data_IF_332600389262
#
_entry.id   IF_332600389262
#
_cell.length_a   1.000
_cell.length_b   1.000
_cell.length_c   1.000
_cell.angle_alpha   90.00
_cell.angle_beta   90.00
_cell.angle_gamma   90.00
#
_symmetry.space_group_name_H-M   'P 1'
#
loop_
_entity.id
_entity.type
_entity.pdbx_description
1 polymer ?
#
# COMPACT_ATOMS: atom_id res chain seq x y z
N UNK A 1 35.06 24.72 -72.42
CA UNK A 1 35.22 24.29 -71.16
C UNK A 1 34.74 24.46 -70.11
N UNK A 2 34.12 26.01 -69.93
CA UNK A 2 34.09 26.82 -68.15
C UNK A 2 32.72 27.86 -68.54
N UNK A 3 31.75 27.01 -69.08
CA UNK A 3 30.39 27.67 -68.09
C UNK A 3 29.75 26.91 -67.04
N UNK A 4 30.56 25.94 -67.03
CA UNK A 4 29.46 25.00 -65.20
C UNK A 4 30.44 25.72 -64.22
N UNK A 5 31.30 26.53 -63.78
CA UNK A 5 31.86 27.51 -63.29
C UNK A 5 31.45 28.74 -63.13
N UNK A 6 30.74 29.47 -63.82
CA UNK A 6 30.48 30.98 -63.60
C UNK A 6 28.93 30.82 -63.22
N UNK A 7 28.08 29.54 -62.65
CA UNK A 7 27.13 30.20 -61.88
C UNK A 7 26.81 29.33 -60.47
N UNK A 8 27.39 30.14 -59.86
CA UNK A 8 26.87 29.52 -58.43
C UNK A 8 25.26 29.28 -57.76
N UNK A 9 25.08 28.09 -57.85
CA UNK A 9 23.27 28.09 -57.32
C UNK A 9 23.23 28.69 -56.22
N UNK A 10 22.92 29.90 -55.92
CA UNK A 10 22.61 30.02 -54.74
C UNK A 10 21.69 29.29 -53.77
N UNK A 11 22.03 29.25 -53.01
CA UNK A 11 22.00 28.43 -51.58
C UNK A 11 20.38 28.85 -51.05
N UNK A 12 19.84 29.65 -51.74
CA UNK A 12 18.77 30.56 -51.19
C UNK A 12 17.51 30.13 -52.03
N UNK A 13 17.67 29.65 -53.19
CA UNK A 13 17.21 28.82 -54.31
C UNK A 13 16.63 27.08 -53.74
N UNK A 14 17.82 26.35 -53.58
CA UNK A 14 17.76 25.62 -52.62
C UNK A 14 16.87 25.67 -51.33
N UNK A 15 17.15 26.35 -50.73
CA UNK A 15 16.30 26.61 -49.81
C UNK A 15 14.92 27.07 -49.88
N UNK A 16 14.53 28.01 -51.00
CA UNK A 16 12.88 27.80 -51.36
C UNK A 16 12.22 26.45 -51.68
N UNK A 17 12.60 25.86 -52.38
CA UNK A 17 12.47 24.39 -52.95
C UNK A 17 12.07 23.52 -51.90
N UNK A 18 13.23 23.26 -50.94
CA UNK A 18 13.14 22.95 -49.51
C UNK A 18 12.64 23.23 -48.28
N UNK A 19 12.27 24.81 -48.54
CA UNK A 19 11.33 24.94 -47.34
C UNK A 19 10.03 24.31 -47.35
N UNK A 20 9.25 24.27 -48.72
CA UNK A 20 8.14 23.42 -48.90
C UNK A 20 7.84 22.17 -48.16
N UNK A 21 8.94 21.54 -49.09
CA UNK A 21 9.46 20.24 -48.14
C UNK A 21 9.37 19.86 -46.41
N UNK A 22 10.15 20.51 -46.04
CA UNK A 22 10.41 20.47 -44.66
C UNK A 22 9.08 21.47 -44.02
N UNK A 23 8.00 21.98 -44.45
CA UNK A 23 6.93 22.58 -44.01
C UNK A 23 6.21 21.44 -44.25
N UNK A 24 5.90 20.69 -45.27
CA UNK A 24 5.23 19.43 -45.30
C UNK A 24 5.52 18.36 -44.70
N UNK A 25 6.76 18.01 -43.97
CA UNK A 25 7.20 17.21 -43.07
C UNK A 25 6.62 17.56 -41.66
N UNK A 26 7.05 18.91 -41.52
CA UNK A 26 6.55 19.22 -40.16
C UNK A 26 5.21 19.35 -39.88
N UNK A 27 4.24 19.08 -41.08
CA UNK A 27 2.87 19.27 -40.98
C UNK A 27 2.71 17.71 -40.84
N UNK A 28 3.50 17.26 -41.46
CA UNK A 28 2.83 15.25 -41.20
C UNK A 28 2.98 14.58 -40.01
N UNK A 29 4.79 15.23 -39.57
CA UNK A 29 4.61 15.27 -37.80
C UNK A 29 3.88 15.36 -37.18
N UNK A 30 3.38 16.65 -37.20
CA UNK A 30 3.02 17.36 -36.24
C UNK A 30 1.20 16.42 -36.73
N UNK A 31 0.48 15.95 -37.72
CA UNK A 31 -0.33 15.30 -37.46
C UNK A 31 -0.44 13.66 -37.07
N UNK A 32 1.22 13.45 -37.52
CA UNK A 32 0.97 11.92 -36.54
C UNK A 32 1.05 11.82 -35.16
N UNK A 33 1.92 12.92 -34.77
CA UNK A 33 1.47 12.95 -33.12
C UNK A 33 0.09 13.31 -32.40
N UNK A 34 -0.56 14.40 -33.03
CA UNK A 34 -2.34 14.13 -32.77
C UNK A 34 -2.91 12.55 -33.08
N UNK A 35 -2.48 11.88 -33.93
CA UNK A 35 -2.90 10.37 -34.30
C UNK A 35 -2.61 9.55 -33.34
N UNK A 36 -1.19 9.85 -32.43
CA UNK A 36 -0.76 9.18 -31.25
C UNK A 36 -1.11 9.38 -30.47
N UNK A 37 -1.25 10.83 -30.23
CA UNK A 37 -2.30 11.15 -29.00
C UNK A 37 -3.79 10.89 -28.71
N UNK A 38 -4.66 10.96 -29.84
CA UNK A 38 -5.62 10.73 -30.14
C UNK A 38 -5.98 8.96 -29.68
N UNK A 39 -5.18 8.38 -30.57
CA UNK A 39 -5.31 6.86 -30.32
C UNK A 39 -4.83 6.85 -28.92
N UNK A 40 -4.08 7.00 -27.67
CA UNK A 40 -3.63 7.10 -26.69
C UNK A 40 -4.74 7.27 -25.71
N UNK A 41 -5.95 8.38 -26.27
CA UNK A 41 -6.89 9.37 -25.25
C UNK A 41 -8.29 8.44 -25.80
N UNK A 42 -8.22 7.80 -26.73
CA UNK A 42 -9.94 6.86 -26.76
C UNK A 42 -9.41 5.49 -26.94
N UNK A 43 -8.47 4.78 -27.36
CA UNK A 43 -8.54 3.31 -27.31
C UNK A 43 -8.24 2.66 -25.79
N UNK A 44 -7.73 4.10 -24.86
CA UNK A 44 -7.47 3.75 -23.49
C UNK A 44 -8.99 2.50 -22.95
N UNK A 45 -8.87 1.12 -22.54
CA UNK A 45 -9.67 0.62 -22.06
C UNK A 45 -9.72 1.06 -20.50
N UNK A 46 -10.90 2.03 -19.84
CA UNK A 46 -11.10 1.88 -18.18
C UNK A 46 -12.54 1.52 -17.49
N UNK A 47 -12.71 1.34 -16.88
CA UNK A 47 -13.86 0.90 -16.14
C UNK A 47 -14.97 2.39 -15.94
N UNK A 48 -16.00 2.57 -16.20
CA UNK A 48 -17.20 3.66 -16.16
C UNK A 48 -17.59 3.97 -14.93
N UNK A 49 -16.93 4.94 -14.17
CA UNK A 49 -17.00 5.66 -12.86
C UNK A 49 -15.77 5.30 -11.53
N UNK A 50 -14.59 4.69 -12.59
CA UNK A 50 -13.64 4.00 -11.59
C UNK A 50 -12.96 5.21 -10.53
N UNK A 51 -12.70 5.37 -9.37
CA UNK A 51 -12.07 6.37 -8.42
C UNK A 51 -10.88 6.97 -9.28
N UNK A 52 -10.27 8.27 -8.32
CA UNK A 52 -9.33 8.85 -9.00
C UNK A 52 -7.88 8.14 -8.82
N UNK A 53 -7.63 7.81 -7.72
CA UNK A 53 -6.55 6.55 -7.66
C UNK A 53 -6.77 5.48 -8.39
N UNK A 54 -7.55 5.34 -9.51
CA UNK A 54 -7.29 4.01 -10.14
C UNK A 54 -6.86 4.85 -11.52
N UNK A 55 -7.77 5.82 -12.32
CA UNK A 55 -7.93 6.52 -12.88
C UNK A 55 -6.93 7.62 -13.86
N UNK A 56 -5.57 7.70 -12.53
CA UNK A 56 -5.14 8.54 -12.64
C UNK A 56 -3.36 8.41 -11.79
N UNK A 57 -2.08 8.24 -12.30
CA UNK A 57 -1.34 7.82 -11.68
C UNK A 57 -0.65 8.80 -10.83
N UNK A 58 -1.19 10.16 -10.42
CA UNK A 58 -0.70 10.99 -9.48
C UNK A 58 -1.68 11.75 -9.06
N UNK A 59 -2.32 11.92 -8.13
CA UNK A 59 -3.85 12.76 -7.17
C UNK A 59 -3.22 14.11 -7.49
N UNK A 60 -2.42 14.63 -7.96
CA UNK A 60 -2.78 15.90 -8.30
C UNK A 60 -2.27 16.96 -10.10
N UNK A 61 -3.72 17.55 -10.18
CA UNK A 61 -3.54 18.04 -11.53
C UNK A 61 -3.41 19.72 -11.61
N UNK A 62 -3.19 19.95 -12.48
CA UNK A 62 -2.93 21.63 -12.71
C UNK A 62 -3.98 22.58 -12.99
N UNK A 63 -4.89 23.27 -12.32
CA UNK A 63 -5.82 23.84 -12.18
C UNK A 63 -5.57 24.74 -13.74
N UNK A 64 -4.60 25.39 -14.02
CA UNK A 64 -4.78 26.03 -15.35
C UNK A 64 -4.98 25.38 -17.10
N UNK A 65 -4.43 24.09 -16.53
CA UNK A 65 -4.41 23.29 -17.46
C UNK A 65 -4.62 21.86 -17.36
N UNK A 66 -6.13 21.89 -16.73
CA UNK A 66 -6.74 20.85 -16.28
C UNK A 66 -7.22 19.47 -17.25
N UNK A 67 -7.64 20.04 -18.71
CA UNK A 67 -7.98 18.85 -19.50
C UNK A 67 -6.67 18.31 -19.95
N UNK A 68 -5.36 19.08 -20.15
CA UNK A 68 -4.36 18.48 -20.68
C UNK A 68 -3.61 17.46 -19.78
N UNK A 69 -3.26 18.44 -18.64
CA UNK A 69 -2.93 17.97 -17.21
C UNK A 69 -3.19 16.64 -16.82
N UNK A 70 -4.76 16.13 -17.19
CA UNK A 70 -5.59 14.62 -16.77
C UNK A 70 -5.48 14.11 -17.99
N UNK A 71 -5.40 14.34 -18.91
CA UNK A 71 -4.90 13.53 -20.08
C UNK A 71 -3.46 12.76 -20.03
N UNK A 72 -2.70 13.40 -19.87
CA UNK A 72 -1.36 12.75 -19.98
C UNK A 72 -1.00 12.34 -18.24
N UNK A 73 -1.58 12.91 -17.20
CA UNK A 73 -1.75 11.83 -16.09
C UNK A 73 -2.62 10.42 -15.73
N UNK A 74 -3.47 10.57 -16.81
CA UNK A 74 -4.33 8.80 -17.15
C UNK A 74 -3.61 7.95 -17.11
N UNK A 75 -4.21 7.06 -16.40
CA UNK A 75 -3.42 5.43 -16.70
C UNK A 75 -3.73 4.75 -17.85
N UNK A 76 -3.08 4.45 -18.76
CA UNK A 76 -2.75 3.42 -19.68
C UNK A 76 -3.50 2.51 -19.97
N UNK A 77 -2.94 1.21 -18.94
CA UNK A 77 -3.76 0.27 -18.41
C UNK A 77 -4.46 0.17 -17.01
N UNK A 78 -5.67 -0.72 -17.46
CA UNK A 78 -6.50 -1.21 -15.77
C UNK A 78 -5.79 -2.79 -15.46
N UNK A 79 -4.84 -2.94 -16.84
CA UNK A 79 -4.13 -4.27 -16.75
C UNK A 79 -2.97 -4.77 -15.45
N UNK A 80 -2.50 -3.85 -15.11
CA UNK A 80 -1.84 -3.49 -13.74
C UNK A 80 -2.62 -4.71 -12.64
N UNK A 81 -3.79 -3.97 -12.53
CA UNK A 81 -4.76 -4.60 -11.52
C UNK A 81 -5.49 -5.62 -12.11
N UNK A 82 -5.82 -5.46 -13.67
CA UNK A 82 -6.89 -6.92 -13.80
C UNK A 82 -6.09 -8.04 -14.04
N UNK A 83 -4.16 -8.33 -14.90
CA UNK A 83 -3.37 -9.10 -14.65
C UNK A 83 -3.28 -9.86 -13.36
N UNK A 84 -3.66 -8.83 -12.08
CA UNK A 84 -3.40 -9.63 -10.95
C UNK A 84 -4.48 -10.12 -10.65
N UNK A 85 -5.40 -9.24 -11.03
CA UNK A 85 -6.80 -10.09 -10.56
C UNK A 85 -7.89 -10.97 -11.46
N UNK A 86 -7.40 -11.23 -13.11
CA UNK A 86 -8.06 -12.09 -14.15
C UNK A 86 -7.04 -13.61 -14.40
N UNK A 87 -5.69 -12.85 -13.82
CA UNK A 87 -4.82 -14.69 -13.75
C UNK A 87 -5.28 -15.14 -12.63
N UNK A 88 -5.76 -14.85 -11.74
CA UNK A 88 -6.43 -15.64 -10.92
C UNK A 88 -7.89 -16.50 -11.05
N UNK A 89 -8.03 -15.79 -12.20
CA UNK A 89 -9.40 -17.06 -12.88
C UNK A 89 -9.16 -17.69 -13.71
N UNK A 90 -8.06 -17.42 -14.57
CA UNK A 90 -7.59 -18.21 -15.35
C UNK A 90 -6.83 -19.40 -14.82
N UNK A 91 -5.99 -19.31 -13.95
CA UNK A 91 -5.47 -20.51 -13.37
C UNK A 91 -6.37 -21.82 -12.59
N UNK A 92 -7.77 -21.25 -12.29
CA UNK A 92 -8.62 -22.66 -11.76
C UNK A 92 -9.05 -23.05 -12.98
N UNK A 93 -8.57 -23.14 -14.49
CA UNK A 93 -9.38 -23.55 -15.29
C UNK A 93 -7.97 -23.91 -16.37
N UNK A 94 -7.63 -24.65 -15.63
CA UNK A 94 -6.71 -25.57 -17.19
C UNK A 94 -6.94 -26.28 -17.91
N UNK A 95 -6.56 -25.60 -19.41
CA UNK A 95 -6.87 -26.17 -21.05
C UNK A 95 -6.04 -25.31 -21.47
N UNK A 96 -4.77 -26.37 -21.98
CA UNK A 96 -3.58 -25.96 -22.96
C UNK A 96 -3.61 -24.77 -23.49
N UNK A 97 -2.95 -24.41 -23.77
CA UNK A 97 -2.37 -23.34 -24.77
C UNK A 97 -0.97 -23.57 -25.06
N UNK A 98 -0.47 -23.60 -26.33
CA UNK A 98 1.00 -23.42 -26.51
C UNK A 98 1.21 -21.62 -25.84
N UNK A 99 1.80 -21.12 -24.98
CA UNK A 99 2.20 -19.89 -25.18
C UNK A 99 3.88 -19.75 -25.32
N UNK A 100 4.37 -19.54 -26.21
CA UNK A 100 6.13 -19.14 -26.51
C UNK A 100 7.10 -18.68 -24.87
N UNK A 101 8.18 -19.65 -24.98
CA UNK A 101 8.76 -19.72 -24.12
C UNK A 101 9.72 -18.35 -23.57
N UNK A 102 9.92 -17.28 -24.40
CA UNK A 102 10.70 -15.95 -24.20
C UNK A 102 10.20 -15.37 -23.08
N UNK A 103 8.28 -15.19 -23.43
CA UNK A 103 7.71 -14.48 -22.67
C UNK A 103 7.38 -14.98 -21.11
N UNK A 104 7.55 -16.05 -20.76
CA UNK A 104 8.15 -16.65 -19.62
C UNK A 104 9.40 -16.14 -18.43
N UNK A 105 9.98 -16.19 -19.56
CA UNK A 105 11.21 -15.48 -18.51
C UNK A 105 11.63 -13.91 -18.11
N UNK A 106 11.08 -12.95 -18.93
CA UNK A 106 10.48 -11.58 -18.60
C UNK A 106 9.83 -11.63 -17.63
N UNK A 107 8.43 -12.41 -17.58
CA UNK A 107 7.16 -12.36 -16.30
C UNK A 107 8.07 -12.99 -15.33
N UNK A 108 8.94 -13.93 -15.57
CA UNK A 108 9.87 -14.62 -14.05
C UNK A 108 10.44 -13.46 -13.54
N UNK A 109 11.06 -12.14 -13.98
CA UNK A 109 11.98 -11.63 -13.88
C UNK A 109 11.10 -10.29 -12.96
N UNK A 110 9.87 -9.69 -13.56
CA UNK A 110 9.43 -9.30 -13.19
C UNK A 110 8.63 -9.59 -11.44
N UNK A 111 8.41 -10.88 -11.52
CA UNK A 111 7.78 -11.85 -10.52
C UNK A 111 8.62 -11.52 -9.47
N UNK A 112 9.47 -11.77 -10.07
CA UNK A 112 10.66 -11.90 -8.04
C UNK A 112 10.92 -10.34 -7.85
N UNK A 113 10.72 -9.16 -8.77
CA UNK A 113 10.69 -8.34 -7.90
C UNK A 113 9.30 -7.73 -7.33
N UNK A 114 8.58 -8.17 -7.48
CA UNK A 114 6.68 -7.82 -7.32
C UNK A 114 6.54 -8.41 -5.90
N UNK A 115 6.79 -9.62 -6.07
CA UNK A 115 7.14 -10.65 -4.82
C UNK A 115 7.08 -10.19 -3.26
N UNK A 116 8.07 -8.87 -3.27
CA UNK A 116 9.07 -8.63 -1.98
C UNK A 116 8.22 -7.72 -1.03
N UNK A 117 7.53 -6.77 -2.14
CA UNK A 117 6.71 -5.47 -1.31
C UNK A 117 5.26 -6.38 -0.84
N UNK A 118 5.32 -6.80 0.57
CA UNK A 118 4.49 -7.21 0.87
C UNK A 118 3.87 -5.76 2.19
N UNK A 119 2.35 -5.93 1.76
CA UNK A 119 1.79 -4.90 2.57
C UNK A 119 1.35 -5.18 4.18
N UNK A 120 1.30 -3.88 4.88
CA UNK A 120 1.35 -4.22 6.11
C UNK A 120 0.05 -3.45 6.81
N UNK A 121 -0.64 -3.70 7.60
CA UNK A 121 -1.29 -3.54 8.26
C UNK A 121 -1.12 -3.16 9.81
N UNK A 122 -1.11 -1.91 10.21
CA UNK A 122 -1.12 -1.73 11.11
C UNK A 122 -3.06 -1.00 12.23
N UNK A 123 -2.95 -1.77 12.50
CA UNK A 123 -4.03 -1.88 13.71
C UNK A 123 -4.16 -1.02 14.65
N UNK A 124 -4.16 0.48 14.79
CA UNK A 124 -4.42 1.45 16.15
C UNK A 124 -5.69 2.15 16.37
N UNK A 125 -5.48 1.29 17.97
CA UNK A 125 -6.81 1.59 18.72
C UNK A 125 -6.21 2.86 20.00
N UNK A 126 -7.03 3.76 20.25
CA UNK A 126 -6.92 4.37 21.65
C UNK A 126 -7.91 3.99 22.56
N UNK A 127 -7.21 3.91 24.32
CA UNK A 127 -8.27 3.69 25.27
C UNK A 127 -7.78 4.54 26.10
N UNK A 128 -8.93 4.94 27.05
CA UNK A 128 -9.25 5.76 27.85
C UNK A 128 -10.26 5.58 28.90
N UNK A 129 -10.24 5.01 29.85
CA UNK A 129 -11.29 4.32 31.15
C UNK A 129 -12.50 3.59 30.84
N UNK A 130 -11.51 2.38 29.42
CA UNK A 130 -12.18 1.83 28.89
C UNK A 130 -13.09 0.95 29.98
N UNK A 131 -14.09 -0.15 29.58
CA UNK A 131 -15.11 -0.83 30.72
C UNK A 131 -14.12 -2.40 30.14
N UNK A 132 -14.43 -3.65 30.88
CA UNK A 132 -13.95 -4.48 30.51
C UNK A 132 -14.31 -5.23 29.27
N UNK A 133 -16.05 -5.43 29.08
CA UNK A 133 -16.60 -5.34 27.82
C UNK A 133 -15.85 -4.79 26.30
N UNK A 134 -15.73 -3.26 26.17
CA UNK A 134 -15.02 -2.76 25.63
C UNK A 134 -13.81 -3.13 25.21
N UNK A 135 -13.06 -3.14 26.19
CA UNK A 135 -11.70 -4.18 26.27
C UNK A 135 -11.53 -5.26 25.61
N UNK A 136 -12.21 -6.33 26.03
CA UNK A 136 -12.47 -7.59 25.42
C UNK A 136 -13.28 -7.70 23.97
N UNK A 137 -13.87 -6.66 23.54
CA UNK A 137 -14.47 -6.99 22.14
C UNK A 137 -13.45 -5.93 21.27
N UNK A 138 -12.59 -5.32 21.56
CA UNK A 138 -11.44 -4.62 20.82
C UNK A 138 -10.86 -5.66 20.57
N UNK A 139 -10.30 -6.24 21.87
CA UNK A 139 -9.02 -7.59 21.77
C UNK A 139 -9.68 -8.46 21.12
N UNK A 140 -10.51 -9.07 21.30
CA UNK A 140 -11.28 -10.18 19.71
C UNK A 140 -10.98 -9.64 18.90
N UNK A 141 -11.55 -8.51 18.19
CA UNK A 141 -11.56 -7.69 17.05
C UNK A 141 -9.48 -8.25 16.25
N UNK A 142 -8.77 -7.85 17.37
CA UNK A 142 -7.33 -7.88 17.27
C UNK A 142 -6.88 -9.64 16.53
N UNK A 143 -7.65 -10.38 17.68
CA UNK A 143 -7.45 -11.63 17.73
C UNK A 143 -7.85 -12.71 16.39
N UNK A 144 -8.77 -11.71 15.91
CA UNK A 144 -9.14 -12.46 14.77
C UNK A 144 -8.32 -12.06 13.03
N UNK A 145 -8.18 -11.04 13.66
CA UNK A 145 -6.86 -10.38 12.15
C UNK A 145 -5.81 -11.29 12.52
N UNK A 146 -5.32 -11.36 14.07
CA UNK A 146 -4.05 -12.40 13.98
C UNK A 146 -4.50 -13.76 13.51
N UNK A 147 -5.55 -14.61 13.63
CA UNK A 147 -6.03 -15.66 13.09
C UNK A 147 -5.75 -15.69 11.72
N UNK A 148 -6.80 -14.60 11.35
CA UNK A 148 -6.61 -14.67 9.48
C UNK A 148 -5.13 -14.38 8.78
N UNK A 149 -4.11 -13.75 9.41
CA UNK A 149 -3.10 -13.36 9.02
C UNK A 149 -2.35 -14.83 9.16
N UNK A 150 -2.43 -15.66 10.27
CA UNK A 150 -2.08 -16.73 10.53
C UNK A 150 -2.13 -17.70 9.59
N UNK A 151 -3.05 -18.10 8.94
CA UNK A 151 -3.40 -19.02 8.06
C UNK A 151 -3.28 -18.56 6.72
N UNK A 152 -3.26 -17.54 6.38
CA UNK A 152 -2.62 -16.86 5.06
C UNK A 152 -0.97 -17.12 5.50
N UNK A 153 -0.18 -16.90 6.42
CA UNK A 153 1.40 -16.88 6.92
C UNK A 153 1.78 -18.44 6.12
N UNK A 154 0.53 -19.63 6.87
CA UNK A 154 0.16 -21.03 6.73
C UNK A 154 0.42 -21.28 5.70
N UNK A 155 -1.11 -20.89 4.75
CA UNK A 155 -1.14 -21.48 3.60
C UNK A 155 0.34 -21.02 2.15
N UNK A 156 0.84 -19.83 2.71
CA UNK A 156 2.42 -19.48 1.33
C UNK A 156 3.04 -20.67 2.01
N UNK A 157 3.55 -20.54 3.04
CA UNK A 157 4.31 -21.46 3.80
C UNK A 157 4.73 -22.65 3.49
N UNK A 158 3.66 -23.41 3.54
CA UNK A 158 3.62 -24.94 3.78
C UNK A 158 2.48 -25.17 2.24
N UNK A 159 1.92 -24.74 1.68
CA UNK A 159 1.36 -25.34 0.43
C UNK A 159 2.07 -24.03 -0.67
N UNK A 160 2.80 -23.31 -1.00
CA UNK A 160 3.41 -22.59 -1.55
C UNK A 160 2.41 -21.82 -2.64
N UNK A 161 0.72 -21.81 -1.94
CA UNK A 161 0.38 -20.94 -2.39
C UNK A 161 0.50 -19.63 -2.93
N UNK A 162 0.71 -18.99 -3.56
CA UNK A 162 0.70 -17.25 -3.64
C UNK A 162 -0.52 -16.67 -3.36
N UNK A 163 -0.61 -16.69 -2.56
CA UNK A 163 -2.14 -15.30 -2.29
C UNK A 163 -1.39 -13.59 -2.20
N UNK A 164 -2.30 -13.03 -3.27
CA UNK A 164 -1.96 -11.92 -3.75
C UNK A 164 -2.47 -10.82 -2.67
N UNK A 165 -3.22 -11.42 -1.64
CA UNK A 165 -3.85 -10.32 -1.03
C UNK A 165 -3.07 -10.55 0.90
N UNK A 166 -1.79 -11.39 0.74
CA UNK A 166 -0.96 -11.59 1.70
C UNK A 166 -0.19 -10.14 2.58
N UNK A 167 -0.96 -9.98 3.46
CA UNK A 167 -0.53 -8.42 4.24
C UNK A 167 0.00 -9.22 5.75
N UNK A 168 1.53 -8.51 5.99
CA UNK A 168 1.34 -8.39 7.66
C UNK A 168 0.69 -7.84 8.91
N UNK A 169 0.23 -8.08 9.75
CA UNK A 169 -0.32 -7.61 10.89
C UNK A 169 0.62 -7.00 11.89
N UNK A 170 0.09 -6.17 12.52
CA UNK A 170 0.85 -5.65 13.89
C UNK A 170 0.04 -4.65 14.64
N UNK A 171 -0.82 -5.19 16.12
CA UNK A 171 -1.71 -4.25 16.63
C UNK A 171 -1.01 -3.61 17.57
N UNK A 172 -1.65 -2.20 18.03
CA UNK A 172 -0.92 -1.24 18.60
C UNK A 172 -2.36 -0.22 19.44
N UNK A 173 -2.15 -0.42 20.26
CA UNK A 173 -3.03 0.11 21.34
C UNK A 173 -2.55 1.01 22.26
N UNK A 174 -2.57 2.79 22.06
CA UNK A 174 -2.71 3.52 22.71
C UNK A 174 -3.23 4.03 23.88
N UNK A 175 -2.77 3.95 25.12
CA UNK A 175 -3.49 4.20 26.46
C UNK A 175 -3.01 5.46 26.59
N UNK A 176 -4.26 5.96 27.13
CA UNK A 176 -3.82 7.28 27.81
C UNK A 176 -3.85 6.77 29.49
N UNK A 177 -3.66 8.36 30.30
CA UNK A 177 -3.45 8.17 31.42
C UNK A 177 -3.43 7.30 32.11
N UNK A 178 -2.38 6.47 32.07
CA UNK A 178 -1.75 4.83 31.89
C UNK A 178 -1.66 4.81 33.55
N UNK A 179 -0.94 5.87 34.02
CA UNK A 179 -0.04 5.78 35.21
C UNK A 179 -0.75 6.74 36.25
N UNK A 180 -0.78 6.01 38.01
CA UNK A 180 -1.27 6.67 38.94
C UNK A 180 -0.32 6.80 39.98
N UNK A 181 0.33 7.76 40.80
CA UNK A 181 0.69 7.71 41.99
C UNK A 181 0.66 6.99 42.76
N UNK A 182 1.37 6.10 43.46
CA UNK A 182 1.16 4.89 45.03
C UNK A 182 1.71 6.11 46.21
N UNK A 183 1.42 5.35 47.45
CA UNK A 183 1.56 5.96 48.26
C UNK A 183 3.28 6.42 48.64
N UNK A 184 3.79 5.77 47.73
CA UNK A 184 4.91 5.55 47.99
C UNK A 184 5.91 6.67 46.87
N UNK A 185 4.92 7.62 46.35
CA UNK A 185 5.49 9.08 45.45
C UNK A 185 5.80 7.74 44.26
N UNK A 186 5.69 6.61 44.00
CA UNK A 186 6.07 5.51 42.90
C UNK A 186 5.24 5.90 41.93
N UNK A 187 5.08 5.90 40.25
CA UNK A 187 4.68 5.60 39.93
C UNK A 187 4.71 4.17 39.06
N UNK A 188 2.62 3.99 39.06
CA UNK A 188 2.03 2.40 38.81
C UNK A 188 1.44 2.31 37.69
N UNK A 189 0.67 1.21 37.11
CA UNK A 189 0.40 1.45 36.15
C UNK A 189 -1.52 1.35 36.59
N UNK A 190 -1.74 2.29 36.27
CA UNK A 190 -3.53 2.46 36.74
C UNK A 190 -4.15 0.81 36.64
N UNK A 191 -5.41 0.50 37.11
CA UNK A 191 -6.82 -0.13 37.21
C UNK A 191 -6.64 -0.42 36.02
N UNK A 192 -7.22 -0.03 34.81
CA UNK A 192 -7.31 -0.05 33.81
C UNK A 192 -6.27 -1.02 32.91
N UNK A 193 -4.96 -0.66 32.96
CA UNK A 193 -3.86 -1.17 32.43
C UNK A 193 -3.83 -2.75 33.07
N UNK A 194 -4.24 -2.96 33.85
CA UNK A 194 -4.07 -3.80 34.73
C UNK A 194 -5.36 -4.95 34.79
N UNK A 195 -5.93 -4.54 34.20
CA UNK A 195 -7.31 -5.16 33.46
C UNK A 195 -6.97 -5.60 32.04
N UNK A 196 -7.01 -5.03 31.43
CA UNK A 196 -5.78 -5.18 30.08
C UNK A 196 -5.22 -6.33 30.35
N UNK A 197 -4.29 -6.34 31.48
CA UNK A 197 -3.62 -7.54 31.61
C UNK A 197 -4.64 -8.82 31.26
N UNK A 198 -5.42 -9.07 32.27
CA UNK A 198 -6.49 -10.07 32.31
C UNK A 198 -7.79 -10.23 31.10
N UNK A 199 -7.68 -9.29 30.80
CA UNK A 199 -8.78 -9.38 29.50
C UNK A 199 -7.96 -10.33 27.94
N UNK A 200 -6.80 -9.99 27.97
CA UNK A 200 -5.67 -10.38 26.86
C UNK A 200 -5.81 -12.13 26.94
N UNK A 201 -6.33 -12.59 28.15
CA UNK A 201 -5.86 -14.54 28.32
C UNK A 201 -7.07 -14.34 27.78
N UNK A 202 -8.43 -13.55 28.60
CA UNK A 202 -9.80 -14.13 28.23
C UNK A 202 -10.52 -14.07 26.34
N UNK A 203 -9.76 -12.66 25.86
CA UNK A 203 -9.85 -12.43 24.88
C UNK A 203 -9.31 -13.70 23.67
N UNK A 204 -8.43 -14.18 23.95
CA UNK A 204 -7.46 -15.43 23.11
C UNK A 204 -8.08 -16.83 23.35
N UNK A 205 -8.80 -16.76 24.66
CA UNK A 205 -9.71 -18.23 24.97
C UNK A 205 -10.88 -18.02 24.26
N UNK A 206 -11.25 -16.92 24.32
CA UNK A 206 -12.64 -16.58 23.46
C UNK A 206 -12.51 -16.86 21.86
N UNK A 207 -11.83 -16.69 21.00
CA UNK A 207 -11.49 -16.61 19.81
C UNK A 207 -11.13 -17.83 19.49
N UNK A 208 -10.41 -18.65 20.07
CA UNK A 208 -9.37 -20.19 19.89
C UNK A 208 -10.52 -20.74 19.91
N UNK A 209 -11.80 -21.19 20.95
CA UNK A 209 -12.58 -22.03 21.99
C UNK A 209 -11.61 -22.88 22.59
N UNK A 210 -10.44 -22.40 23.28
CA UNK A 210 -9.65 -23.16 23.83
C UNK A 210 -9.24 -22.54 24.98
N UNK A 211 -9.13 -23.18 26.27
CA UNK A 211 -8.15 -22.57 27.67
C UNK A 211 -6.91 -22.36 26.83
N UNK A 212 -6.28 -20.75 26.90
CA UNK A 212 -5.25 -20.48 26.20
C UNK A 212 -4.74 -19.31 27.32
N UNK A 213 -3.16 -19.66 27.36
CA UNK A 213 -2.81 -18.44 28.49
C UNK A 213 -1.75 -17.81 27.69
N UNK A 214 -1.42 -16.45 27.64
CA UNK A 214 -0.38 -15.95 26.29
C UNK A 214 0.62 -15.74 27.39
N UNK A 215 1.71 -15.87 26.92
CA UNK A 215 2.95 -15.14 27.91
C UNK A 215 2.93 -13.78 28.29
N UNK A 216 3.49 -13.36 29.52
CA UNK A 216 3.66 -12.04 29.57
C UNK A 216 4.07 -11.39 29.06
N UNK A 217 3.56 -9.84 28.80
CA UNK A 217 4.10 -9.40 27.79
C UNK A 217 5.74 -8.46 28.44
N UNK A 218 6.43 -8.46 26.99
CA UNK A 218 7.98 -7.37 27.44
C UNK A 218 7.65 -6.67 27.47
N UNK A 219 8.47 -5.65 28.74
CA UNK A 219 7.91 -4.54 29.09
C UNK A 219 9.05 -3.52 28.66
N UNK A 220 9.26 -2.63 27.92
CA UNK A 220 9.99 -1.45 27.46
C UNK A 220 10.19 -0.41 28.33
N UNK A 221 11.27 0.32 28.88
CA UNK A 221 10.61 1.70 28.98
C UNK A 221 10.91 2.24 28.20
N UNK A 222 9.82 3.56 27.62
CA UNK A 222 10.34 4.63 26.86
C UNK A 222 10.19 5.67 27.16
N UNK A 223 10.49 6.44 26.27
CA UNK A 223 10.85 8.38 26.47
C UNK A 223 9.30 8.75 27.06
N UNK A 224 7.74 7.79 26.63
CA UNK A 224 7.06 8.47 26.95
C UNK A 224 6.18 7.94 28.23
N UNK A 225 7.06 7.01 28.63
CA UNK A 225 6.31 6.13 29.47
C UNK A 225 6.78 4.63 29.26
N UNK A 226 5.87 3.39 28.89
CA UNK A 226 6.57 2.48 28.63
C UNK A 226 5.83 1.87 27.40
N UNK A 227 6.09 0.92 27.53
CA UNK A 227 5.33 -0.12 26.28
C UNK A 227 5.44 -1.80 26.45
N UNK A 228 4.26 -2.14 26.31
CA UNK A 228 4.28 -3.51 26.90
C UNK A 228 4.01 -4.81 25.52
N UNK A 229 4.77 -5.22 25.07
CA UNK A 229 5.13 -6.38 23.98
C UNK A 229 4.23 -7.61 23.89
N UNK A 230 3.11 -8.00 23.66
CA UNK A 230 2.94 -9.54 23.55
C UNK A 230 2.85 -9.79 21.99
N UNK A 231 3.54 -11.55 22.13
CA UNK A 231 3.50 -12.23 20.87
C UNK A 231 1.67 -12.76 20.66
N UNK A 232 0.98 -12.65 19.98
CA UNK A 232 -0.08 -13.29 19.73
C UNK A 232 0.02 -14.87 19.20
N UNK A 233 -1.35 -15.44 19.33
CA UNK A 233 -0.96 -16.87 19.22
C UNK A 233 -0.66 -17.22 17.55
N UNK A 234 -1.00 -16.38 17.05
CA UNK A 234 -0.73 -16.32 15.21
C UNK A 234 0.34 -15.75 14.98
N UNK A 235 1.54 -15.38 16.14
CA UNK A 235 2.92 -14.95 15.68
C UNK A 235 3.33 -13.48 15.86
N UNK A 236 1.78 -12.74 15.43
CA UNK A 236 2.21 -11.31 15.25
C UNK A 236 2.16 -10.59 16.56
N UNK A 237 2.70 -9.01 16.25
CA UNK A 237 3.08 -8.34 17.99
C UNK A 237 1.16 -7.49 18.53
N UNK A 238 1.18 -7.55 19.13
CA UNK A 238 0.15 -6.53 19.70
C UNK A 238 1.20 -6.05 20.71
N UNK A 239 0.81 -4.35 20.61
CA UNK A 239 1.98 -3.57 21.25
C UNK A 239 0.92 -2.50 22.07
N UNK A 240 0.71 -2.40 23.04
CA UNK A 240 0.54 -1.67 24.00
C UNK A 240 1.18 -0.30 24.61
N UNK A 241 0.78 0.64 24.15
CA UNK A 241 1.66 1.97 24.80
C UNK A 241 1.31 2.74 25.34
N UNK A 242 2.15 2.64 27.50
CA UNK A 242 1.58 3.28 28.18
C UNK A 242 2.29 4.64 28.32
N UNK A 243 1.32 5.47 28.37
CA UNK A 243 1.49 6.72 28.75
C UNK A 243 2.06 7.35 30.12
N UNK A 244 2.69 7.99 30.28
CA UNK A 244 3.01 8.66 31.49
C UNK A 244 3.10 10.23 31.38
N UNK A 245 1.84 10.43 32.16
CA UNK A 245 1.78 12.23 32.33
C UNK A 245 2.46 12.90 32.87
N UNK A 246 3.22 12.61 33.46
CA UNK A 246 4.64 13.28 34.03
C UNK A 246 5.58 13.41 33.10
N UNK A 247 6.32 12.77 31.96
CA UNK A 247 6.66 12.64 30.98
C UNK A 247 6.46 13.51 29.73
N UNK A 248 5.48 14.16 30.02
CA UNK A 248 4.39 14.45 29.07
C UNK A 248 4.03 15.83 28.77
N UNK A 249 3.87 17.14 28.46
CA UNK A 249 3.59 18.25 28.37
C UNK A 249 1.74 17.92 28.25
N UNK A 250 1.19 18.83 29.61
CA UNK A 250 0.01 18.51 29.88
C UNK A 250 -1.10 18.92 28.53
N UNK A 251 -2.17 18.00 28.25
CA UNK A 251 -3.38 17.87 27.31
C UNK A 251 -2.45 18.09 25.99
N UNK A 252 -1.58 17.16 25.96
CA UNK A 252 -0.89 16.63 24.57
C UNK A 252 -1.68 15.31 24.14
N UNK A 253 -1.91 15.03 23.31
CA UNK A 253 -3.04 14.20 22.79
C UNK A 253 -1.74 13.49 21.74
N UNK A 254 -1.40 11.93 21.53
CA UNK A 254 -0.88 10.97 21.01
C UNK A 254 -0.15 11.39 19.76
N UNK A 255 -1.29 12.19 18.89
CA UNK A 255 -0.68 12.36 17.07
C UNK A 255 -0.18 13.92 17.51
N UNK A 256 0.20 14.39 18.12
CA UNK A 256 0.87 16.01 18.44
C UNK A 256 1.96 16.11 18.99
#
# INVERSE_FOLDING_TARGET
FIENFLFWSCYADYAKESFKWQVICGLFLWWLSELWISGHIWFGKSQRLAFTERLFVSPRYCATLLEQSLMMNRRRNERDELLTGSFDELVTTNAETDFDEQSIEELSMEKKLSADVHTKIYSCATMWHETETEMLQLLKSIMRLDSDQCARRTARNYLHLKDLDYYEYEGHIFFDDATEEDDNNEQVPNKFVQQLLGVVDRAATAIHQCPMKIPPPFKTPTPYGGRLTWVLPGGNFLIAHIKDKTKIRHKKRWSQ
#
